data_IF_515395766943
#
_entry.id   IF_515395766943
#
_cell.length_a   1.000
_cell.length_b   1.000
_cell.length_c   1.000
_cell.angle_alpha   90.00
_cell.angle_beta   90.00
_cell.angle_gamma   90.00
#
_symmetry.space_group_name_H-M   'P 1'
#
loop_
_entity.id
_entity.type
_entity.pdbx_description
1 polymer ?
#
# COMPACT_ATOMS: atom_id res chain seq x y z
N UNK A 1 25.18 55.92 -15.98
CA UNK A 1 25.56 55.33 -15.21
C UNK A 1 25.52 55.56 -13.48
N UNK A 2 24.72 55.16 -13.29
CA UNK A 2 23.84 55.60 -11.57
C UNK A 2 23.99 54.53 -11.04
N UNK A 3 24.51 54.44 -9.38
CA UNK A 3 25.06 53.72 -8.98
C UNK A 3 23.33 52.71 -8.05
N UNK A 4 23.61 51.60 -8.86
CA UNK A 4 23.05 50.77 -7.85
C UNK A 4 23.23 49.93 -6.89
N UNK A 5 23.20 50.40 -5.69
CA UNK A 5 23.57 49.81 -4.43
C UNK A 5 23.11 48.21 -4.65
N UNK A 6 23.91 46.98 -5.02
CA UNK A 6 23.19 45.79 -5.01
C UNK A 6 23.42 45.48 -3.73
N UNK A 7 21.91 45.46 -3.98
CA UNK A 7 20.90 45.32 -2.72
C UNK A 7 21.07 43.69 -2.55
N UNK A 8 21.90 43.15 -1.35
CA UNK A 8 21.65 41.10 -1.19
C UNK A 8 21.37 41.39 -0.25
N UNK A 9 20.70 40.32 -0.09
CA UNK A 9 19.76 39.00 0.91
C UNK A 9 20.23 38.01 1.03
N UNK A 10 20.48 37.83 2.71
CA UNK A 10 20.45 36.13 2.98
C UNK A 10 19.57 35.29 2.20
N UNK A 11 19.97 34.27 2.04
CA UNK A 11 19.75 33.09 0.95
C UNK A 11 19.57 31.85 2.44
N UNK A 12 18.01 31.28 2.08
CA UNK A 12 17.98 30.47 3.18
C UNK A 12 17.40 29.14 2.24
N UNK A 13 18.26 27.98 1.81
CA UNK A 13 18.04 26.60 1.44
C UNK A 13 17.34 26.10 1.70
N UNK A 14 16.36 25.58 1.38
CA UNK A 14 15.16 25.02 1.59
C UNK A 14 15.30 23.62 1.20
N UNK A 15 14.75 22.23 2.24
CA UNK A 15 15.34 20.75 1.53
C UNK A 15 13.38 20.55 1.21
N UNK A 16 13.32 19.50 0.05
CA UNK A 16 12.27 19.24 -0.40
C UNK A 16 11.08 19.72 -0.08
N UNK A 17 11.10 21.27 -0.43
CA UNK A 17 9.71 21.99 -0.61
C UNK A 17 10.58 23.41 -1.89
N UNK A 18 9.59 23.52 -2.42
CA UNK A 18 9.51 25.22 -3.66
C UNK A 18 8.72 26.20 -3.01
N UNK A 19 8.57 27.42 -2.57
CA UNK A 19 7.52 27.97 -1.83
C UNK A 19 7.33 28.65 -3.18
N UNK A 20 6.11 29.52 -3.59
CA UNK A 20 5.48 30.55 -4.46
C UNK A 20 5.54 32.02 -3.90
N UNK A 21 5.04 33.12 -4.90
CA UNK A 21 4.52 33.80 -4.22
C UNK A 21 3.09 33.57 -3.66
N UNK A 22 2.79 34.55 -2.95
CA UNK A 22 1.48 34.45 -2.02
C UNK A 22 1.32 33.40 -1.08
N UNK A 23 2.59 32.61 -0.78
CA UNK A 23 2.32 31.28 0.39
C UNK A 23 3.20 31.52 1.25
N UNK A 24 1.87 31.52 2.17
CA UNK A 24 2.60 31.52 3.85
C UNK A 24 3.16 29.92 4.15
N UNK A 25 4.35 29.75 4.66
CA UNK A 25 4.86 28.58 4.97
C UNK A 25 5.15 28.77 6.40
N UNK A 26 5.33 27.83 7.59
CA UNK A 26 6.26 27.32 8.71
C UNK A 26 7.30 26.56 7.95
N UNK A 27 8.28 27.07 8.33
CA UNK A 27 9.66 26.14 8.28
C UNK A 27 10.38 26.09 9.71
N UNK A 28 11.01 25.27 9.69
CA UNK A 28 12.06 24.22 10.56
C UNK A 28 13.29 24.56 10.27
N UNK A 29 14.04 25.68 11.09
CA UNK A 29 15.29 25.86 10.84
C UNK A 29 16.23 25.46 12.00
N UNK A 30 17.48 24.40 11.57
CA UNK A 30 18.32 23.99 12.32
C UNK A 30 19.65 24.21 12.26
N UNK A 31 20.07 24.53 11.07
CA UNK A 31 21.23 24.62 10.36
C UNK A 31 21.46 26.00 11.12
N UNK A 32 22.91 25.57 11.63
CA UNK A 32 23.85 26.94 12.32
C UNK A 32 23.60 27.80 11.16
N UNK A 33 24.51 28.09 10.31
CA UNK A 33 24.34 29.32 9.08
C UNK A 33 22.97 29.36 8.68
N UNK A 34 22.05 28.61 8.83
CA UNK A 34 20.38 29.11 8.50
C UNK A 34 19.56 29.78 9.79
N UNK A 35 20.27 29.44 11.04
CA UNK A 35 20.09 29.88 11.96
C UNK A 35 20.31 31.74 12.24
N UNK A 36 21.32 32.00 11.45
CA UNK A 36 22.35 33.06 11.60
C UNK A 36 21.57 34.04 10.41
N UNK A 37 21.26 33.40 9.49
CA UNK A 37 20.80 34.27 8.39
C UNK A 37 19.75 34.61 9.32
N UNK A 38 18.46 34.36 9.54
CA UNK A 38 17.15 34.82 9.79
C UNK A 38 17.47 35.50 10.97
N UNK A 39 18.51 35.27 11.89
CA UNK A 39 18.83 36.48 12.84
C UNK A 39 19.37 37.74 12.12
N UNK A 40 20.25 37.71 11.57
CA UNK A 40 20.54 39.10 10.79
C UNK A 40 19.22 39.78 9.98
N UNK A 41 18.45 39.09 9.22
CA UNK A 41 17.35 39.47 8.35
C UNK A 41 16.86 40.09 9.68
N UNK A 42 16.12 39.77 10.59
CA UNK A 42 15.31 39.94 11.91
C UNK A 42 15.53 41.69 12.07
N UNK A 43 16.89 41.65 12.32
CA UNK A 43 17.20 43.02 12.44
C UNK A 43 17.59 44.40 11.25
N UNK A 44 17.89 43.78 9.88
CA UNK A 44 17.88 44.58 8.75
C UNK A 44 16.66 45.43 8.05
N UNK A 45 16.22 44.15 7.56
CA UNK A 45 15.11 44.42 6.18
C UNK A 45 14.09 43.42 6.38
N UNK A 46 13.91 42.51 6.96
CA UNK A 46 12.90 41.26 6.96
C UNK A 46 12.87 40.44 5.41
N UNK A 47 13.37 40.62 4.84
CA UNK A 47 13.57 40.12 3.55
C UNK A 47 14.29 38.88 3.79
N UNK A 48 14.02 38.00 3.02
CA UNK A 48 15.26 36.95 2.63
C UNK A 48 14.77 36.19 0.95
N UNK A 49 16.05 35.56 0.58
CA UNK A 49 15.63 34.66 -0.41
C UNK A 49 15.27 33.00 0.08
N UNK A 50 14.41 32.40 -0.31
CA UNK A 50 13.91 31.36 -0.70
C UNK A 50 14.50 30.78 -1.83
N UNK A 51 15.52 29.56 -1.91
CA UNK A 51 15.77 29.03 -2.71
C UNK A 51 15.88 27.03 -2.38
N UNK A 52 15.56 26.40 -3.36
CA UNK A 52 15.47 25.21 -2.74
C UNK A 52 16.81 24.28 -3.70
N UNK A 53 17.13 23.45 -2.59
CA UNK A 53 18.09 22.38 -3.08
C UNK A 53 17.46 21.80 -4.28
N UNK A 54 19.05 21.58 -4.88
CA UNK A 54 18.64 20.42 -6.25
C UNK A 54 18.77 19.15 -5.99
N UNK A 55 19.33 18.55 -4.98
CA UNK A 55 19.38 16.89 -4.15
C UNK A 55 18.85 17.87 -2.36
N UNK A 56 17.64 17.33 -2.05
CA UNK A 56 17.05 17.33 -0.86
C UNK A 56 17.56 16.74 0.04
N UNK A 57 18.73 15.36 -0.16
CA UNK A 57 19.11 14.23 0.89
C UNK A 57 20.82 15.03 1.13
N UNK A 58 21.47 16.08 0.46
CA UNK A 58 22.78 16.93 0.47
C UNK A 58 22.14 17.90 2.04
N UNK A 59 22.79 17.36 3.22
CA UNK A 59 22.91 17.98 4.49
C UNK A 59 23.39 19.16 4.58
N UNK A 60 24.53 19.67 3.86
CA UNK A 60 25.32 21.01 3.98
C UNK A 60 25.47 21.04 2.65
N UNK A 61 24.38 21.92 1.55
CA UNK A 61 24.87 22.34 0.74
C UNK A 61 25.77 23.69 0.16
N UNK A 62 25.80 23.65 -1.35
CA UNK A 62 26.78 24.30 -2.16
C UNK A 62 26.21 25.62 -2.63
N UNK A 63 26.99 26.82 -3.03
CA UNK A 63 26.13 27.73 -3.84
C UNK A 63 26.09 27.26 -4.69
N UNK A 64 26.33 25.72 -5.58
CA UNK A 64 26.28 25.09 -7.09
C UNK A 64 25.08 24.55 -7.05
N UNK A 65 24.61 23.71 -5.64
CA UNK A 65 23.65 22.75 -5.40
C UNK A 65 22.15 22.87 -5.17
N UNK A 66 22.38 24.58 -4.83
CA UNK A 66 21.25 25.68 -4.50
C UNK A 66 20.50 25.56 -6.21
N UNK A 67 19.02 26.03 -6.47
CA UNK A 67 18.77 26.52 -7.64
C UNK A 67 18.84 28.14 -7.94
N UNK A 68 19.14 28.49 -8.82
CA UNK A 68 19.08 30.04 -9.17
C UNK A 68 18.37 30.68 -9.41
N UNK A 69 16.71 30.19 -9.29
CA UNK A 69 15.61 31.10 -9.34
C UNK A 69 14.71 30.34 -8.23
N UNK A 70 14.74 31.70 -7.19
CA UNK A 70 13.78 31.56 -6.09
C UNK A 70 12.72 32.75 -5.38
N UNK A 71 12.46 32.76 -4.67
CA UNK A 71 11.40 33.61 -4.10
C UNK A 71 11.93 34.61 -3.21
N UNK A 72 11.60 35.91 -3.59
CA UNK A 72 12.33 36.98 -2.30
C UNK A 72 10.80 36.32 -1.24
N UNK A 73 11.41 36.58 -0.13
CA UNK A 73 9.90 36.39 0.81
C UNK A 73 10.60 37.38 2.35
N UNK A 74 9.45 37.71 3.11
CA UNK A 74 8.95 38.13 4.21
C UNK A 74 9.22 37.45 5.61
N UNK A 75 10.05 37.44 6.34
CA UNK A 75 9.64 36.55 7.92
C UNK A 75 8.64 37.69 8.50
N UNK A 76 7.55 36.60 8.45
CA UNK A 76 6.44 37.37 9.46
C UNK A 76 6.49 37.15 11.25
N UNK A 77 7.23 35.93 11.42
CA UNK A 77 7.43 35.29 12.82
C UNK A 77 8.56 34.35 13.01
N UNK A 78 9.31 34.56 13.69
CA UNK A 78 10.23 33.90 14.14
C UNK A 78 9.77 33.32 16.06
N UNK A 79 9.98 31.84 16.08
CA UNK A 79 9.72 31.84 17.30
C UNK A 79 11.08 30.52 17.74
N UNK A 80 11.76 30.96 18.46
CA UNK A 80 13.53 29.43 18.93
C UNK A 80 12.63 28.54 19.99
N UNK A 81 12.81 27.55 19.75
CA UNK A 81 12.35 26.30 20.31
C UNK A 81 13.40 25.69 21.50
N UNK A 82 13.01 25.39 22.70
CA UNK A 82 14.07 25.41 23.84
C UNK A 82 15.14 24.17 23.05
N UNK A 83 15.07 23.66 21.90
CA UNK A 83 15.83 22.67 21.46
C UNK A 83 17.11 22.71 20.93
N UNK A 84 17.05 24.44 20.35
CA UNK A 84 18.21 24.90 19.34
C UNK A 84 17.73 25.29 18.30
N UNK A 85 16.24 24.74 17.75
CA UNK A 85 15.71 24.83 16.29
C UNK A 85 14.90 26.09 16.17
N UNK A 86 14.88 26.79 15.38
CA UNK A 86 14.16 28.12 14.64
C UNK A 86 12.69 27.52 14.14
N UNK A 87 11.45 27.79 14.62
CA UNK A 87 10.78 27.69 13.76
C UNK A 87 9.98 28.98 13.13
N UNK A 88 9.59 29.03 11.75
CA UNK A 88 9.67 30.40 11.29
C UNK A 88 8.56 30.45 10.66
N UNK A 89 7.66 31.54 10.26
CA UNK A 89 6.44 31.58 9.12
C UNK A 89 7.16 32.70 7.97
N UNK A 90 7.26 32.44 7.04
CA UNK A 90 7.75 33.44 5.96
C UNK A 90 6.11 32.96 4.58
N UNK A 91 6.40 34.60 4.00
CA UNK A 91 5.17 34.51 3.43
C UNK A 91 6.16 35.38 1.97
N UNK A 92 6.00 34.28 0.60
CA UNK A 92 6.50 34.65 -0.35
C UNK A 92 6.49 35.87 -1.31
N UNK A 93 7.34 36.61 -2.08
CA UNK A 93 6.45 37.73 -2.23
C UNK A 93 6.86 38.11 -4.12
N UNK A 94 7.70 37.92 -4.22
CA UNK A 94 8.08 37.82 -5.77
C UNK A 94 9.10 36.56 -6.21
N UNK A 95 8.77 36.34 -7.68
CA UNK A 95 10.17 35.80 -8.24
C UNK A 95 11.38 36.53 -8.20
N UNK A 96 12.65 35.38 -7.77
CA UNK A 96 14.18 35.97 -7.84
C UNK A 96 15.00 35.57 -8.77
N UNK A 97 15.66 35.69 -9.28
CA UNK A 97 16.95 35.24 -10.11
C UNK A 97 18.36 35.61 -9.25
N UNK A 98 19.07 34.87 -8.41
CA UNK A 98 20.16 35.33 -7.88
C UNK A 98 21.41 35.03 -9.07
N UNK A 99 22.13 36.40 -8.88
CA UNK A 99 22.86 36.88 -10.04
C UNK A 99 24.07 36.65 -9.46
N UNK A 100 24.76 36.80 -7.81
CA UNK A 100 26.09 36.51 -7.37
C UNK A 100 25.78 36.12 -5.91
N UNK A 101 26.45 35.11 -5.55
CA UNK A 101 26.93 34.88 -4.22
C UNK A 101 28.08 35.66 -3.67
N UNK A 102 27.89 36.15 -2.85
CA UNK A 102 28.51 37.02 -1.94
C UNK A 102 29.40 36.51 -0.42
N UNK A 103 30.57 36.41 -0.95
CA UNK A 103 31.79 36.04 0.14
C UNK A 103 30.92 36.33 2.04
N UNK A 104 30.39 35.47 2.70
CA UNK A 104 29.83 35.56 4.05
C UNK A 104 30.42 34.52 4.50
N UNK A 105 31.03 34.37 5.47
CA UNK A 105 31.46 32.71 6.48
C UNK A 105 30.43 32.45 7.54
N UNK A 106 29.16 33.29 7.51
CA UNK A 106 28.62 32.97 8.54
C UNK A 106 26.51 32.29 7.72
N UNK A 107 26.39 33.03 6.86
CA UNK A 107 25.19 32.76 6.09
C UNK A 107 25.54 33.02 4.68
N UNK A 108 24.90 32.32 3.60
CA UNK A 108 24.76 32.67 2.22
C UNK A 108 23.95 33.79 2.28
N UNK A 109 24.47 34.45 1.44
CA UNK A 109 24.44 36.34 0.86
C UNK A 109 24.74 36.17 -0.64
N UNK A 110 23.57 36.72 -1.23
CA UNK A 110 23.61 36.90 -2.69
C UNK A 110 22.75 37.89 -3.04
N UNK A 111 23.06 38.76 -4.39
CA UNK A 111 22.47 39.47 -5.24
C UNK A 111 21.83 39.01 -6.00
N UNK A 112 20.17 39.24 -5.64
CA UNK A 112 19.32 38.85 -7.21
C UNK A 112 18.04 40.08 -7.94
N UNK A 113 17.82 39.59 -9.25
CA UNK A 113 16.54 40.35 -9.58
C UNK A 113 15.64 39.76 -9.81
N UNK A 114 14.58 41.04 -9.33
CA UNK A 114 13.18 40.40 -9.69
C UNK A 114 12.73 39.95 -11.32
N UNK A 115 12.00 38.78 -11.08
CA UNK A 115 11.63 38.51 -12.59
C UNK A 115 10.46 38.52 -12.44
N UNK A 116 10.33 39.74 -14.12
CA UNK A 116 9.12 40.04 -14.13
C UNK A 116 7.86 38.89 -15.26
N UNK A 117 6.81 38.58 -14.67
CA UNK A 117 5.93 37.56 -15.39
C UNK A 117 5.59 38.06 -16.59
N UNK A 118 5.48 37.51 -17.44
CA UNK A 118 4.88 37.96 -18.91
C UNK A 118 3.33 37.18 -19.09
N UNK A 119 2.83 38.14 -20.28
CA UNK A 119 1.17 38.02 -20.56
C UNK A 119 1.10 37.62 -21.90
N UNK A 120 1.52 36.68 -22.62
CA UNK A 120 1.50 36.89 -24.25
C UNK A 120 -0.12 36.61 -24.59
N UNK A 121 -1.04 35.84 -23.88
CA UNK A 121 -2.29 35.59 -24.70
C UNK A 121 -3.71 35.46 -23.29
N UNK A 122 -3.99 37.09 -23.09
CA UNK A 122 -5.07 36.98 -22.28
C UNK A 122 -6.43 36.41 -22.54
N UNK A 123 -6.68 35.89 -23.98
CA UNK A 123 -8.25 34.63 -23.84
C UNK A 123 -7.85 33.28 -23.51
N UNK A 124 -6.32 33.14 -23.77
CA UNK A 124 -5.90 31.60 -23.25
C UNK A 124 -5.75 31.73 -21.89
N UNK A 125 -5.47 32.38 -21.07
CA UNK A 125 -4.95 32.45 -19.55
C UNK A 125 -6.28 32.90 -19.04
N UNK A 126 -7.62 33.88 -19.78
CA UNK A 126 -8.88 33.64 -19.06
C UNK A 126 -9.70 32.21 -18.61
N UNK A 127 -9.35 31.37 -20.11
CA UNK A 127 -10.45 30.20 -20.51
C UNK A 127 -9.17 29.58 -19.64
N UNK A 128 -7.93 28.88 -19.29
CA UNK A 128 -6.92 28.58 -18.85
C UNK A 128 -7.17 28.22 -17.31
N UNK A 129 -7.81 29.74 -17.09
CA UNK A 129 -7.56 30.15 -15.47
C UNK A 129 -9.04 29.57 -14.68
N UNK A 130 -10.31 29.58 -15.35
CA UNK A 130 -11.67 29.09 -14.74
C UNK A 130 -11.36 27.19 -15.42
N UNK A 131 -10.59 26.56 -16.22
CA UNK A 131 -10.59 25.23 -16.00
C UNK A 131 -9.70 24.91 -15.24
N UNK A 132 -8.78 25.45 -15.06
CA UNK A 132 -7.50 25.22 -13.77
C UNK A 132 -8.09 25.16 -12.27
N UNK A 133 -8.87 26.49 -12.15
CA UNK A 133 -9.65 26.47 -11.14
C UNK A 133 -10.91 25.02 -10.70
N UNK A 134 -11.37 25.03 -11.49
CA UNK A 134 -12.30 24.05 -11.58
C UNK A 134 -11.76 22.60 -11.39
N UNK A 135 -10.60 22.67 -12.01
CA UNK A 135 -10.32 21.07 -11.75
C UNK A 135 -9.56 21.16 -10.46
N UNK A 136 -9.27 22.62 -9.65
CA UNK A 136 -8.29 22.33 -8.55
C UNK A 136 -9.27 22.06 -7.41
N UNK A 137 -10.63 22.65 -7.61
CA UNK A 137 -11.64 21.95 -6.94
C UNK A 137 -12.16 20.39 -6.87
N UNK A 138 -11.78 20.08 -8.03
CA UNK A 138 -12.09 18.54 -7.76
C UNK A 138 -10.90 17.80 -7.11
N UNK A 139 -9.44 18.43 -7.53
CA UNK A 139 -8.14 17.93 -6.47
C UNK A 139 -8.11 18.01 -5.51
N UNK A 140 -8.47 19.39 -4.58
CA UNK A 140 -9.00 19.14 -3.53
C UNK A 140 -10.06 18.44 -2.25
N UNK A 141 -11.09 17.72 -3.18
CA UNK A 141 -12.01 16.77 -2.78
C UNK A 141 -11.29 15.86 -2.67
N UNK A 142 -10.49 15.77 -3.37
CA UNK A 142 -9.27 14.29 -3.68
C UNK A 142 -8.45 13.97 -2.39
N UNK A 143 -7.67 15.33 -2.28
CA UNK A 143 -6.64 15.11 -1.78
C UNK A 143 -6.59 16.45 -0.42
N UNK A 144 -7.30 15.41 0.86
CA UNK A 144 -7.64 16.21 2.28
C UNK A 144 -6.06 16.75 2.62
N UNK A 145 -5.18 17.01 2.02
CA UNK A 145 -3.85 17.60 2.40
C UNK A 145 -3.90 19.25 2.13
N UNK A 146 -4.72 19.30 0.88
CA UNK A 146 -5.54 20.91 0.68
C UNK A 146 -5.91 21.78 1.45
N UNK A 147 -5.68 22.48 2.06
CA UNK A 147 -6.83 23.35 3.34
C UNK A 147 -8.04 24.17 2.47
N UNK A 148 -9.00 24.47 3.08
CA UNK A 148 -10.38 24.50 2.70
C UNK A 148 -9.75 26.08 2.40
N UNK A 149 -8.81 27.29 3.19
CA UNK A 149 -8.63 28.15 2.88
C UNK A 149 -8.08 28.46 1.68
N UNK A 150 -7.20 28.16 1.49
CA UNK A 150 -6.00 27.77 -0.28
C UNK A 150 -7.58 27.75 -1.16
N UNK A 151 -8.38 26.53 -0.93
CA UNK A 151 -9.41 26.47 -1.99
C UNK A 151 -10.23 27.89 -2.52
N UNK A 152 -10.47 28.45 -0.97
CA UNK A 152 -11.44 29.93 -1.54
C UNK A 152 -10.49 30.78 -1.94
N UNK A 153 -9.10 30.61 -1.56
CA UNK A 153 -8.58 31.67 -2.15
C UNK A 153 -8.25 31.51 -3.83
N UNK A 154 -7.56 30.58 -3.92
CA UNK A 154 -8.07 29.80 -5.46
C UNK A 154 -9.27 29.98 -6.32
N UNK A 155 -10.48 29.59 -5.49
CA UNK A 155 -11.56 29.99 -6.70
C UNK A 155 -11.97 31.29 -6.29
N UNK A 156 -11.64 32.39 -5.45
CA UNK A 156 -11.83 33.88 -5.72
C UNK A 156 -10.96 34.46 -5.71
N UNK A 157 -9.48 33.74 -6.50
CA UNK A 157 -8.38 34.94 -7.10
C UNK A 157 -8.98 35.32 -8.85
N UNK A 158 -8.80 36.81 -9.15
CA UNK A 158 -9.55 37.34 -10.18
C UNK A 158 -7.30 37.35 -11.02
N UNK A 159 -6.71 36.74 -9.90
CA UNK A 159 -5.49 37.10 -10.66
C UNK A 159 -4.58 35.98 -10.91
N UNK A 160 -4.54 35.61 -12.54
CA UNK A 160 -4.12 34.25 -13.13
C UNK A 160 -2.98 33.89 -12.77
N UNK A 161 -1.99 35.01 -12.25
CA UNK A 161 -0.35 34.52 -12.23
C UNK A 161 -0.82 34.13 -10.11
N UNK A 162 -1.71 34.21 -9.26
CA UNK A 162 -1.81 34.46 -8.08
C UNK A 162 -2.30 32.87 -8.10
N UNK A 163 -3.59 32.33 -8.37
CA UNK A 163 -4.02 31.47 -8.82
C UNK A 163 -2.92 30.53 -9.20
N UNK A 164 -2.09 30.28 -10.03
CA UNK A 164 -1.51 29.52 -10.66
C UNK A 164 -0.32 29.10 -9.61
N UNK A 165 0.01 30.35 -8.63
CA UNK A 165 1.15 29.58 -7.85
C UNK A 165 0.65 29.33 -6.48
N UNK A 166 -0.53 29.77 -6.46
CA UNK A 166 -1.57 28.80 -5.20
C UNK A 166 -1.69 27.82 -5.35
N UNK A 167 -2.03 27.09 -7.08
CA UNK A 167 -2.31 26.15 -7.14
C UNK A 167 -0.92 24.87 -6.89
N UNK A 168 -0.10 25.81 -7.50
CA UNK A 168 1.53 24.91 -7.67
C UNK A 168 2.23 24.88 -6.13
N UNK A 169 1.93 25.83 -5.62
CA UNK A 169 1.89 25.77 -3.57
C UNK A 169 1.63 24.17 -3.59
N UNK A 170 0.21 24.00 -3.63
CA UNK A 170 -0.36 22.77 -2.99
C UNK A 170 -0.63 21.07 -4.12
N UNK A 171 -0.30 21.75 -5.24
CA UNK A 171 0.34 20.25 -5.89
C UNK A 171 1.39 19.31 -5.08
N UNK A 172 0.82 18.02 -5.24
CA UNK A 172 2.13 17.03 -4.26
C UNK A 172 2.48 15.98 -5.35
N UNK A 173 3.66 17.45 -5.65
CA UNK A 173 4.34 16.83 -7.01
C UNK A 173 5.69 16.84 -7.11
N UNK A 174 6.77 16.37 -7.42
CA UNK A 174 8.38 16.48 -6.89
C UNK A 174 8.58 17.79 -7.11
N UNK A 175 9.83 18.10 -6.48
CA UNK A 175 10.55 19.50 -6.56
C UNK A 175 10.99 19.97 -7.88
N UNK A 176 12.06 18.67 -8.69
CA UNK A 176 12.25 19.48 -10.29
C UNK A 176 11.24 19.35 -10.75
N UNK A 177 9.61 19.54 -10.80
CA UNK A 177 8.47 19.81 -11.65
C UNK A 177 7.61 21.15 -10.75
N UNK A 178 8.37 21.18 -8.96
CA UNK A 178 7.94 22.36 -8.84
C UNK A 178 8.95 23.78 -9.03
N UNK A 179 10.00 23.46 -9.33
CA UNK A 179 10.72 24.10 -9.58
C UNK A 179 10.76 24.52 -11.43
N UNK A 180 10.21 23.70 -12.11
CA UNK A 180 10.17 24.33 -13.20
C UNK A 180 8.81 25.10 -13.64
N UNK A 181 8.28 24.97 -12.51
CA UNK A 181 6.90 25.89 -12.71
C UNK A 181 6.95 27.31 -12.36
N UNK A 182 7.96 27.58 -10.97
CA UNK A 182 8.65 28.23 -10.58
C UNK A 182 9.42 29.03 -11.69
N UNK A 183 10.31 28.41 -12.54
CA UNK A 183 10.93 29.27 -13.42
C UNK A 183 10.10 29.89 -14.78
N UNK A 184 8.98 29.11 -14.61
CA UNK A 184 7.82 29.29 -16.24
C UNK A 184 7.44 30.87 -15.86
N UNK A 185 8.14 31.58 -16.31
CA UNK A 185 7.41 33.37 -16.19
C UNK A 185 6.43 33.80 -17.20
N UNK A 186 5.99 32.39 -17.87
CA UNK A 186 5.02 33.48 -18.84
C UNK A 186 3.54 32.50 -18.13
N UNK A 187 2.26 33.14 -17.96
CA UNK A 187 0.68 32.95 -17.13
C UNK A 187 0.83 31.46 -17.94
N UNK A 188 0.17 31.60 -19.29
CA UNK A 188 -0.16 30.70 -19.98
C UNK A 188 0.53 29.66 -19.81
N UNK A 189 1.83 29.15 -20.51
CA UNK A 189 2.66 28.07 -20.27
C UNK A 189 1.98 27.37 -18.55
N UNK A 190 2.95 28.43 -17.44
CA UNK A 190 2.54 27.64 -16.24
C UNK A 190 1.22 27.24 -15.63
N UNK A 191 0.05 27.63 -16.50
CA UNK A 191 -1.24 27.22 -16.09
C UNK A 191 -1.35 26.37 -16.83
N UNK A 192 -0.89 25.89 -18.20
CA UNK A 192 -0.92 24.47 -19.21
C UNK A 192 -0.40 23.57 -18.48
N UNK A 193 1.11 24.16 -18.16
CA UNK A 193 1.67 22.61 -17.24
C UNK A 193 1.17 22.47 -16.09
N UNK A 194 1.15 23.46 -14.83
CA UNK A 194 -0.27 22.84 -13.87
C UNK A 194 -1.47 21.76 -14.26
N UNK A 195 -2.13 22.31 -15.14
CA UNK A 195 -3.12 21.62 -15.88
C UNK A 195 -3.12 19.93 -16.06
N UNK A 196 -1.69 20.03 -16.74
CA UNK A 196 -1.03 18.37 -17.11
C UNK A 196 -0.80 17.81 -15.99
N UNK A 197 0.09 18.38 -14.98
CA UNK A 197 0.70 18.04 -13.64
C UNK A 197 -0.66 17.81 -12.31
N UNK A 198 -1.47 18.12 -12.59
CA UNK A 198 -3.14 17.96 -12.02
C UNK A 198 -3.74 16.75 -12.42
N UNK A 199 -3.59 16.89 -13.56
CA UNK A 199 -4.58 16.00 -14.32
C UNK A 199 -3.32 14.14 -14.50
N UNK A 200 -2.27 14.10 -14.40
CA UNK A 200 -1.24 12.99 -13.86
C UNK A 200 -1.72 12.65 -12.66
N UNK A 201 -2.00 13.54 -11.81
CA UNK A 201 -1.79 13.47 -9.66
C UNK A 201 -3.18 12.77 -9.69
N UNK A 202 -4.20 13.51 -10.29
CA UNK A 202 -5.75 13.26 -10.01
C UNK A 202 -5.81 11.65 -10.25
N UNK A 203 -5.12 11.65 -11.30
CA UNK A 203 -5.45 9.73 -11.56
C UNK A 203 -4.33 8.59 -10.88
N UNK A 204 -3.48 9.13 -10.19
CA UNK A 204 -2.53 7.98 -9.01
C UNK A 204 -3.59 8.16 -7.76
N UNK A 205 -3.72 9.52 -7.51
CA UNK A 205 -4.93 9.20 -6.72
C UNK A 205 -6.43 8.85 -6.16
N UNK A 206 -7.11 8.90 -7.49
CA UNK A 206 -7.68 7.58 -7.83
C UNK A 206 -7.72 6.41 -8.03
N UNK A 207 -5.83 5.75 -8.42
CA UNK A 207 -5.64 4.48 -8.12
C UNK A 207 -5.15 3.86 -6.95
N UNK A 208 -4.78 5.18 -5.92
CA UNK A 208 -4.69 5.08 -4.67
C UNK A 208 -5.74 4.32 -4.00
N UNK A 209 -6.97 5.40 -3.97
CA UNK A 209 -8.08 5.31 -3.46
C UNK A 209 -8.75 3.63 -4.17
N UNK A 210 -9.04 3.24 -5.25
CA UNK A 210 -9.52 2.28 -5.18
C UNK A 210 -8.60 0.63 -4.06
N UNK A 211 -7.19 0.81 -4.52
CA UNK A 211 -6.62 -0.34 -3.97
C UNK A 211 -6.85 0.30 -1.83
N UNK A 212 -6.52 1.15 -1.59
CA UNK A 212 -7.32 1.58 -0.39
C UNK A 212 -8.77 0.73 -0.05
N UNK A 213 -9.69 1.31 -0.58
CA UNK A 213 -11.16 0.39 -0.88
C UNK A 213 -10.99 -1.12 -0.92
N UNK A 214 -9.92 -1.50 -2.02
CA UNK A 214 -10.32 -3.12 -1.85
C UNK A 214 -9.62 -3.78 -0.90
N UNK A 215 -8.71 -3.13 -0.10
CA UNK A 215 -7.98 -3.78 1.14
C UNK A 215 -9.04 -3.51 2.23
N UNK A 216 -9.70 -2.46 2.34
CA UNK A 216 -10.74 -2.21 3.26
C UNK A 216 -11.72 -3.52 3.31
N UNK A 217 -12.20 -3.40 2.26
CA UNK A 217 -13.14 -4.24 2.05
C UNK A 217 -12.62 -6.04 2.47
N UNK A 218 -11.80 -6.38 2.15
CA UNK A 218 -10.81 -7.72 2.14
C UNK A 218 -11.02 -7.74 3.56
N UNK A 219 -10.14 -6.36 4.41
CA UNK A 219 -9.92 -6.62 5.89
C UNK A 219 -11.27 -6.83 6.23
N UNK A 220 -12.40 -6.27 5.99
CA UNK A 220 -13.71 -6.02 6.79
C UNK A 220 -14.35 -7.58 6.80
N UNK A 221 -14.47 -8.21 5.34
CA UNK A 221 -14.44 -9.58 5.16
C UNK A 221 -14.09 -10.65 6.08
N UNK A 222 -12.56 -10.44 6.26
CA UNK A 222 -11.33 -11.57 6.69
C UNK A 222 -12.06 -11.52 8.17
N UNK A 223 -12.09 -9.84 8.89
CA UNK A 223 -13.20 -9.98 10.12
C UNK A 223 -13.89 -10.42 10.56
N UNK A 224 -15.02 -10.53 9.38
CA UNK A 224 -16.27 -11.01 9.94
C UNK A 224 -16.09 -12.47 9.97
N UNK A 225 -15.10 -12.59 8.90
CA UNK A 225 -15.25 -13.98 9.22
C UNK A 225 -14.51 -14.90 9.91
N UNK A 226 -13.49 -14.01 10.98
CA UNK A 226 -12.82 -14.67 12.12
C UNK A 226 -13.88 -14.47 13.24
N UNK A 227 -14.37 -13.27 13.23
CA UNK A 227 -15.59 -12.93 14.44
C UNK A 227 -16.81 -14.01 14.17
N UNK A 228 -17.43 -14.54 12.98
CA UNK A 228 -18.05 -15.53 12.81
C UNK A 228 -17.81 -16.65 13.46
N UNK A 229 -16.09 -17.05 13.50
CA UNK A 229 -16.05 -18.51 13.15
C UNK A 229 -16.13 -18.43 14.56
N UNK A 230 -15.26 -17.29 15.54
CA UNK A 230 -15.56 -17.77 16.56
C UNK A 230 -16.44 -17.84 17.50
N UNK A 231 -18.04 -16.74 17.16
CA UNK A 231 -19.06 -17.34 17.75
C UNK A 231 -19.50 -18.22 17.30
N UNK A 232 -19.20 -19.40 15.78
CA UNK A 232 -19.52 -20.77 15.94
C UNK A 232 -18.77 -21.10 17.10
N UNK A 233 -17.46 -21.44 17.15
CA UNK A 233 -16.98 -22.32 18.07
C UNK A 233 -17.72 -21.74 19.50
N UNK A 234 -18.09 -20.78 19.89
CA UNK A 234 -18.82 -20.61 20.89
C UNK A 234 -19.95 -21.29 21.69
N UNK A 235 -20.91 -20.79 20.12
CA UNK A 235 -22.43 -21.12 19.95
C UNK A 235 -21.85 -22.90 20.06
N UNK A 236 -20.98 -23.83 19.49
CA UNK A 236 -21.15 -25.22 19.69
C UNK A 236 -20.38 -25.84 20.84
N UNK A 237 -19.47 -24.65 21.85
CA UNK A 237 -18.92 -25.01 23.30
C UNK A 237 -20.20 -24.68 24.03
N UNK A 238 -21.39 -23.73 24.02
CA UNK A 238 -22.24 -23.37 24.89
C UNK A 238 -23.73 -24.50 24.10
N UNK A 239 -23.73 -25.27 23.06
CA UNK A 239 -24.58 -25.85 22.99
C UNK A 239 -24.40 -27.24 23.62
N UNK A 240 -23.02 -27.38 24.08
CA UNK A 240 -22.64 -28.43 24.60
C UNK A 240 -22.67 -29.51 23.72
N UNK A 241 -21.84 -30.01 23.52
CA UNK A 241 -21.31 -31.79 23.42
C UNK A 241 -22.48 -32.88 23.21
N UNK A 242 -22.90 -32.26 22.02
CA UNK A 242 -23.76 -33.24 21.63
C UNK A 242 -23.40 -34.57 20.86
N UNK A 243 -22.79 -35.57 21.41
CA UNK A 243 -23.13 -36.59 21.39
C UNK A 243 -22.85 -37.42 20.27
N UNK A 244 -22.04 -37.07 18.86
CA UNK A 244 -22.29 -37.51 17.39
C UNK A 244 -20.56 -37.64 17.60
N UNK A 245 -19.54 -36.37 17.82
CA UNK A 245 -18.21 -36.36 17.31
C UNK A 245 -17.09 -37.39 18.28
N UNK A 246 -17.19 -37.42 19.22
CA UNK A 246 -16.36 -38.11 19.80
C UNK A 246 -16.71 -39.47 20.17
N UNK A 247 -18.01 -39.83 19.70
CA UNK A 247 -18.74 -40.97 19.77
C UNK A 247 -18.11 -42.06 18.61
N UNK A 248 -18.15 -41.83 17.24
CA UNK A 248 -17.73 -42.10 16.23
C UNK A 248 -16.04 -42.45 16.45
N UNK A 249 -15.30 -41.47 16.55
CA UNK A 249 -13.69 -41.88 16.83
C UNK A 249 -13.57 -42.91 17.78
N UNK A 250 -14.34 -43.08 18.71
CA UNK A 250 -14.31 -44.46 20.16
C UNK A 250 -14.58 -45.38 19.67
N UNK A 251 -15.78 -45.82 18.56
CA UNK A 251 -16.63 -46.38 18.20
C UNK A 251 -15.38 -47.14 17.61
N UNK A 252 -14.75 -46.24 16.12
CA UNK A 252 -13.50 -46.95 15.30
C UNK A 252 -12.32 -47.42 16.36
N UNK A 253 -12.08 -46.45 17.40
CA UNK A 253 -10.75 -47.40 18.30
C UNK A 253 -11.60 -48.44 18.87
N UNK A 254 -12.32 -49.05 19.36
CA UNK A 254 -12.83 -50.18 20.00
C UNK A 254 -12.58 -51.04 18.68
N UNK A 255 -13.36 -51.13 17.27
CA UNK A 255 -13.27 -51.97 16.60
C UNK A 255 -11.61 -51.92 15.81
N UNK A 256 -10.75 -51.24 15.67
CA UNK A 256 -9.10 -51.07 15.46
C UNK A 256 -8.55 -52.27 16.69
N UNK A 257 -9.35 -51.79 18.04
CA UNK A 257 -8.73 -53.05 19.19
C UNK A 257 -9.12 -54.26 19.41
N UNK A 258 -10.46 -54.30 18.90
CA UNK A 258 -11.05 -55.85 18.50
C UNK A 258 -10.32 -56.63 17.19
N UNK A 259 -10.32 -55.73 16.17
CA UNK A 259 -10.05 -56.50 15.32
C UNK A 259 -8.74 -57.54 15.47
N UNK A 260 -8.41 -58.68 15.05
CA UNK A 260 -7.30 -59.53 14.75
C UNK A 260 -6.69 -59.09 13.64
N UNK A 261 -5.87 -58.17 13.69
CA UNK A 261 -5.02 -57.44 12.68
C UNK A 261 -4.03 -58.38 12.29
N UNK A 262 -3.21 -58.10 11.19
CA UNK A 262 -1.28 -58.69 10.79
C UNK A 262 -0.81 -57.57 11.70
N UNK A 263 0.44 -57.31 12.08
CA UNK A 263 1.29 -56.64 12.71
C UNK A 263 1.29 -55.49 11.94
N UNK A 264 1.80 -55.56 10.62
CA UNK A 264 1.74 -54.37 9.65
C UNK A 264 0.36 -53.08 9.52
N UNK A 265 -0.77 -54.41 9.51
CA UNK A 265 -1.89 -53.70 9.29
C UNK A 265 -2.34 -52.88 10.52
N UNK A 266 -2.24 -53.67 11.99
CA UNK A 266 -2.32 -52.62 13.06
C UNK A 266 -1.82 -51.60 13.21
N UNK A 267 -0.36 -51.61 12.69
CA UNK A 267 0.31 -50.36 12.85
C UNK A 267 -0.31 -49.02 11.96
N UNK A 268 -0.57 -49.27 10.47
CA UNK A 268 -1.60 -48.47 9.57
C UNK A 268 -2.43 -48.43 10.42
N UNK A 269 -3.32 -49.06 10.96
CA UNK A 269 -4.64 -48.53 11.58
C UNK A 269 -4.19 -47.66 12.43
N UNK A 270 -3.60 -47.85 13.81
CA UNK A 270 -3.05 -46.97 14.86
C UNK A 270 -2.59 -45.75 14.21
N UNK A 271 -1.78 -44.90 13.30
CA UNK A 271 -1.19 -44.55 12.61
C UNK A 271 -2.35 -43.44 11.96
N UNK A 272 -3.31 -43.57 10.98
CA UNK A 272 -4.44 -43.28 10.43
C UNK A 272 -5.76 -43.13 11.46
N UNK A 273 -5.85 -43.35 12.92
CA UNK A 273 -6.48 -43.00 13.45
C UNK A 273 -6.40 -41.90 14.19
N UNK A 274 -4.65 -41.66 14.70
CA UNK A 274 -4.19 -40.66 15.12
C UNK A 274 -4.38 -39.28 14.66
N UNK A 275 -4.30 -39.87 13.10
CA UNK A 275 -4.51 -38.50 12.06
C UNK A 275 -5.95 -38.34 12.12
N UNK A 276 -6.63 -38.99 12.22
CA UNK A 276 -7.99 -38.81 11.77
C UNK A 276 -8.21 -37.67 13.37
N UNK A 277 -8.17 -38.21 14.37
CA UNK A 277 -7.93 -37.44 15.83
C UNK A 277 -7.69 -36.21 15.70
N UNK A 278 -6.67 -35.75 14.73
CA UNK A 278 -6.67 -34.30 15.08
C UNK A 278 -6.62 -33.55 13.69
N UNK A 279 -7.81 -34.15 13.06
CA UNK A 279 -8.24 -33.63 11.65
C UNK A 279 -9.65 -33.03 12.15
N UNK A 280 -9.71 -31.68 11.28
CA UNK A 280 -11.38 -31.81 10.96
C UNK A 280 -12.31 -32.47 10.41
N UNK A 281 -13.45 -33.25 11.39
CA UNK A 281 -14.48 -34.13 10.75
C UNK A 281 -15.01 -33.59 9.55
N UNK A 282 -15.26 -31.92 8.75
CA UNK A 282 -15.57 -31.66 7.84
C UNK A 282 -14.94 -31.63 6.44
N UNK A 283 -13.29 -31.73 7.16
CA UNK A 283 -12.11 -32.36 6.08
C UNK A 283 -12.43 -33.51 4.85
N UNK A 284 -12.34 -32.76 3.97
CA UNK A 284 -12.48 -33.99 2.78
C UNK A 284 -11.59 -35.48 2.81
N UNK A 285 -10.40 -35.01 3.69
CA UNK A 285 -9.30 -36.27 3.98
C UNK A 285 -9.85 -37.23 5.31
N UNK A 286 -10.63 -35.88 5.84
CA UNK A 286 -11.01 -36.76 7.36
C UNK A 286 -12.14 -38.16 6.90
N UNK A 287 -12.74 -38.06 5.46
CA UNK A 287 -13.34 -38.49 5.09
C UNK A 287 -13.18 -39.78 4.14
N UNK A 288 -11.84 -39.81 3.64
CA UNK A 288 -10.71 -40.38 3.13
C UNK A 288 -10.44 -41.61 4.27
N UNK A 289 -9.54 -41.18 4.92
CA UNK A 289 -8.99 -41.77 6.17
C UNK A 289 -10.52 -42.70 6.77
N UNK A 290 -11.43 -42.10 7.22
CA UNK A 290 -12.89 -42.83 7.48
C UNK A 290 -12.74 -44.26 7.06
N UNK A 291 -13.04 -43.80 5.77
CA UNK A 291 -13.51 -45.11 4.85
C UNK A 291 -12.57 -46.10 4.31
N UNK A 292 -10.89 -46.43 4.76
CA UNK A 292 -10.00 -46.69 4.95
C UNK A 292 -10.14 -47.62 6.02
N UNK A 293 -10.09 -47.27 7.64
CA UNK A 293 -10.83 -47.54 8.32
C UNK A 293 -11.62 -48.52 8.54
N UNK A 294 -12.68 -48.00 7.94
CA UNK A 294 -14.32 -48.74 7.52
C UNK A 294 -13.45 -50.21 6.82
N UNK A 295 -12.72 -49.92 5.86
CA UNK A 295 -12.88 -51.16 5.23
C UNK A 295 -11.67 -51.73 5.83
N UNK A 296 -10.88 -51.32 6.09
CA UNK A 296 -9.75 -52.40 6.81
C UNK A 296 -10.50 -53.21 7.85
N UNK A 297 -11.40 -52.65 8.66
CA UNK A 297 -11.95 -53.47 10.05
C UNK A 297 -13.04 -54.25 9.49
N UNK A 298 -13.91 -54.33 8.23
CA UNK A 298 -14.67 -55.13 7.50
C UNK A 298 -13.71 -56.08 7.25
N UNK A 299 -13.09 -56.03 6.97
CA UNK A 299 -12.15 -57.58 6.27
C UNK A 299 -12.50 -58.16 7.46
N UNK A 300 -12.52 -59.85 7.21
CA UNK A 300 -12.45 -60.83 7.86
C UNK A 300 -11.27 -61.70 8.04
N UNK A 301 -10.12 -60.70 8.86
CA UNK A 301 -9.16 -60.96 9.44
C UNK A 301 -8.96 -61.90 10.17
N UNK A 302 -8.01 -63.05 9.30
CA UNK A 302 -7.47 -64.62 9.98
C UNK A 302 -9.03 -65.47 10.22
N UNK A 303 -10.17 -65.14 9.56
CA UNK A 303 -10.88 -66.19 8.90
C UNK A 303 -10.99 -66.58 7.80
N UNK A 304 -10.18 -67.68 7.35
CA UNK A 304 -9.84 -68.65 6.19
C UNK A 304 -11.53 -69.34 6.00
N UNK A 305 -11.79 -69.49 5.16
CA UNK A 305 -13.25 -70.12 4.71
C UNK A 305 -12.61 -71.49 4.83
N UNK A 306 -12.95 -72.82 5.16
CA UNK A 306 -12.79 -73.92 5.30
C UNK A 306 -13.01 -74.50 3.73
N UNK A 307 -12.10 -74.88 2.87
CA UNK A 307 -11.90 -75.09 2.11
C UNK A 307 -12.40 -76.66 1.72
N UNK A 308 -13.56 -76.71 1.21
CA UNK A 308 -13.97 -78.20 0.96
C UNK A 308 -13.61 -78.41 -0.13
N UNK A 309 -12.69 -79.54 -0.11
CA UNK A 309 -12.12 -80.56 -1.16
C UNK A 309 -12.26 -81.46 -1.58
N UNK A 310 -13.84 -81.71 -1.83
CA UNK A 310 -14.41 -82.64 -2.55
C UNK A 310 -14.84 -82.61 -4.26
N UNK A 311 -13.92 -83.09 -4.97
CA UNK A 311 -14.59 -83.66 -6.44
C UNK A 311 -15.14 -83.84 -7.12
N UNK A 312 -16.24 -84.91 -6.03
CA UNK A 312 -17.07 -85.06 -6.54
C UNK A 312 -18.20 -84.38 -6.14
N UNK A 313 -18.16 -84.09 -5.48
CA UNK A 313 -19.26 -82.71 -4.69
C UNK A 313 -19.38 -81.54 -5.95
N UNK A 314 -18.09 -81.12 -6.20
CA UNK A 314 -17.76 -80.02 -7.14
C UNK A 314 -18.54 -80.84 -8.67
N UNK A 315 -17.91 -81.76 -8.99
CA UNK A 315 -18.68 -82.59 -10.19
C UNK A 315 -20.05 -82.12 -10.06
N UNK A 316 -20.68 -83.13 -9.54
CA UNK A 316 -22.39 -82.75 -8.80
C UNK A 316 -23.01 -81.60 -9.38
N UNK A 317 -22.24 -80.32 -8.91
CA UNK A 317 -22.80 -79.18 -8.80
C UNK A 317 -22.29 -78.73 -10.00
N UNK A 318 -21.03 -78.78 -10.88
CA UNK A 318 -20.82 -78.45 -12.61
C UNK A 318 -21.44 -78.87 -13.24
N UNK A 319 -22.21 -80.77 -12.94
CA UNK A 319 -23.83 -81.17 -13.60
C UNK A 319 -24.88 -80.80 -13.48
N UNK A 320 -25.74 -80.09 -12.37
CA UNK A 320 -26.55 -79.20 -12.01
C UNK A 320 -26.46 -78.52 -12.60
N UNK A 321 -25.39 -76.98 -12.29
CA UNK A 321 -25.60 -75.71 -12.32
C UNK A 321 -25.40 -75.85 -13.85
N UNK A 322 -25.22 -76.25 -14.94
CA UNK A 322 -24.20 -75.98 -15.99
C UNK A 322 -25.16 -77.09 -17.06
N UNK A 323 -25.74 -77.38 -17.77
CA UNK A 323 -26.08 -78.05 -19.28
C UNK A 323 -25.20 -78.45 -20.06
N UNK A 324 -24.62 -79.92 -20.60
CA UNK A 324 -23.61 -79.76 -21.59
C UNK A 324 -22.21 -79.38 -21.01
N UNK A 325 -21.36 -79.00 -22.17
CA UNK A 325 -20.21 -78.68 -21.61
C UNK A 325 -19.12 -80.28 -20.75
N UNK A 326 -19.10 -81.06 -21.15
CA UNK A 326 -18.11 -82.49 -20.73
C UNK A 326 -16.49 -81.59 -20.19
N UNK A 327 -15.96 -81.43 -21.80
CA UNK A 327 -14.79 -81.60 -21.66
C UNK A 327 -13.95 -80.44 -20.81
N UNK A 328 -15.10 -79.06 -20.33
CA UNK A 328 -14.80 -78.10 -19.45
C UNK A 328 -14.87 -78.44 -17.99
N UNK A 329 -16.03 -78.98 -17.93
CA UNK A 329 -16.24 -79.53 -16.74
C UNK A 329 -14.98 -80.45 -16.24
N UNK A 330 -14.75 -81.27 -16.66
CA UNK A 330 -13.31 -82.46 -16.63
C UNK A 330 -12.07 -81.40 -16.53
N UNK A 331 -12.03 -80.58 -17.49
CA UNK A 331 -10.65 -79.91 -17.02
C UNK A 331 -11.14 -78.65 -15.57
N UNK A 332 -11.65 -78.12 -15.32
CA UNK A 332 -11.90 -77.69 -13.81
C UNK A 332 -11.82 -78.67 -12.83
N UNK A 333 -12.46 -80.14 -12.92
CA UNK A 333 -11.96 -80.88 -11.93
C UNK A 333 -10.93 -81.33 -11.77
N UNK A 334 -10.05 -81.21 -13.07
CA UNK A 334 -8.53 -81.51 -12.97
C UNK A 334 -7.56 -80.36 -12.35
N UNK A 335 -8.41 -78.91 -12.71
CA UNK A 335 -7.27 -77.71 -12.02
C UNK A 335 -7.91 -78.03 -10.40
N UNK A 336 -9.06 -78.42 -10.09
CA UNK A 336 -9.27 -79.01 -8.67
C UNK A 336 -8.76 -79.46 -7.86
N UNK A 337 -8.47 -80.38 -8.56
CA UNK A 337 -7.47 -81.61 -7.78
C UNK A 337 -5.83 -81.70 -7.45
N UNK A 338 -5.55 -80.68 -8.38
CA UNK A 338 -3.73 -79.68 -7.64
C UNK A 338 -3.81 -79.17 -7.00
#
# INVERSE_FOLDING_TARGET
MTDAKSVSFPVLPLRDIVVFPNMIVPLFVGREKSVRALEAVMENSKEIILASQIDPSEDDPTTETIYQNGVLATVMQLLKLPDGTVKVLVEGQDRVQITEYLDNEDFFEASADILEVTRNDEAAIEALTRTVSKEFERYAKMNKNVPDEALATALESDNAGALADTVAGHLAIRVDQKQELLETLDIGERLEAIYGLMQGEMSVLKVERKIKSRVKNQMERTQREYYLNEQMKAIQKELGDGEGGEDETSELEELVRNTKFSKEAKEKAEGELKKLRNMSPMSAEATVVRNYLDWLTSIPWNKKSRVKKDLNAAQTILDKDHYGLEKVKERIVEYLAV
#
